data_IF_138327337684
#
_entry.id   IF_138327337684
#
_cell.length_a   1.000
_cell.length_b   1.000
_cell.length_c   1.000
_cell.angle_alpha   90.00
_cell.angle_beta   90.00
_cell.angle_gamma   90.00
#
_symmetry.space_group_name_H-M   'P 1'
#
loop_
_entity.id
_entity.type
_entity.pdbx_description
1 polymer ?
#
# COMPACT_ATOMS: atom_id res chain seq x y z
N UNK A 1 21.22 -12.12 21.63
CA UNK A 1 21.41 -11.35 20.53
C UNK A 1 19.83 -10.98 20.05
N UNK A 2 19.39 -10.48 19.07
CA UNK A 2 18.40 -10.04 18.45
C UNK A 2 17.96 -11.12 17.33
N UNK A 3 16.64 -11.45 17.78
CA UNK A 3 15.87 -12.60 16.53
C UNK A 3 15.61 -12.04 15.42
N UNK A 4 16.12 -12.44 14.32
CA UNK A 4 15.27 -12.69 12.96
C UNK A 4 14.40 -13.50 12.72
N UNK A 5 13.34 -13.63 12.20
CA UNK A 5 12.65 -15.11 11.78
C UNK A 5 12.84 -14.48 10.10
N UNK A 6 12.93 -15.56 9.15
CA UNK A 6 12.74 -15.38 7.91
C UNK A 6 11.76 -16.42 7.64
N UNK A 7 10.48 -15.71 7.16
CA UNK A 7 9.35 -16.86 7.05
C UNK A 7 9.22 -16.78 5.42
N UNK A 8 9.26 -18.22 4.56
CA UNK A 8 9.20 -18.63 3.53
C UNK A 8 7.96 -19.63 3.35
N UNK A 9 6.89 -19.18 2.88
CA UNK A 9 6.00 -20.00 2.46
C UNK A 9 6.11 -20.91 1.02
N UNK A 10 6.29 -21.96 1.10
CA UNK A 10 6.33 -23.14 0.36
C UNK A 10 5.16 -23.66 -0.35
N UNK A 11 5.09 -24.31 -1.35
CA UNK A 11 3.86 -25.18 -1.99
C UNK A 11 4.79 -26.38 -2.77
N UNK A 12 5.27 -27.09 -3.26
CA UNK A 12 5.98 -27.93 -4.20
C UNK A 12 7.39 -27.26 -4.63
N UNK A 13 7.71 -26.95 -3.74
CA UNK A 13 9.08 -26.04 -3.91
C UNK A 13 10.41 -26.51 -3.64
N UNK A 14 10.53 -28.51 -3.67
CA UNK A 14 11.97 -29.02 -3.28
C UNK A 14 13.10 -28.60 -4.42
N UNK A 15 13.16 -28.50 -5.66
CA UNK A 15 13.83 -28.46 -6.68
C UNK A 15 14.69 -26.78 -5.76
N UNK A 16 14.19 -26.06 -5.14
CA UNK A 16 14.81 -24.08 -4.72
C UNK A 16 15.10 -24.83 -2.89
N UNK A 17 14.32 -25.45 -2.41
CA UNK A 17 14.32 -25.04 -1.03
C UNK A 17 15.52 -25.25 -0.37
N UNK A 18 16.28 -26.32 -0.76
CA UNK A 18 17.52 -26.78 -0.42
C UNK A 18 18.62 -25.59 0.11
N UNK A 19 18.68 -25.09 -1.47
CA UNK A 19 19.21 -23.76 -1.31
C UNK A 19 18.92 -23.12 -0.71
N UNK A 20 17.88 -22.71 -0.69
CA UNK A 20 17.07 -21.36 -0.02
C UNK A 20 17.93 -21.38 1.73
N UNK A 21 17.79 -22.79 2.21
CA UNK A 21 18.04 -22.92 3.38
C UNK A 21 19.62 -23.10 3.83
N UNK A 22 20.05 -22.94 2.38
CA UNK A 22 21.74 -23.05 2.89
C UNK A 22 22.06 -21.58 2.64
N UNK A 23 21.57 -20.83 1.95
CA UNK A 23 21.75 -19.54 1.62
C UNK A 23 21.75 -18.36 2.70
N UNK A 24 20.42 -18.92 3.35
CA UNK A 24 19.87 -18.00 4.53
C UNK A 24 20.61 -18.07 5.52
N UNK A 25 21.17 -19.28 6.26
CA UNK A 25 21.76 -19.76 7.11
C UNK A 25 23.46 -18.85 6.80
N UNK A 26 23.98 -19.26 6.11
CA UNK A 26 25.57 -18.50 4.95
C UNK A 26 25.38 -17.19 5.37
N UNK A 27 24.60 -16.34 6.06
CA UNK A 27 23.97 -14.69 6.04
C UNK A 27 24.61 -14.84 7.47
N UNK A 28 24.46 -15.86 8.92
CA UNK A 28 24.53 -15.70 9.92
C UNK A 28 26.21 -15.17 10.33
N UNK A 29 27.14 -15.77 8.97
CA UNK A 29 28.62 -15.35 9.46
C UNK A 29 28.70 -13.53 9.23
N UNK A 30 27.50 -13.04 8.72
CA UNK A 30 27.55 -11.48 8.18
C UNK A 30 26.81 -10.52 9.31
N UNK A 31 26.28 -11.18 10.25
CA UNK A 31 25.19 -10.53 10.97
C UNK A 31 25.28 -10.96 12.51
N UNK A 32 26.83 -11.31 13.18
CA UNK A 32 27.06 -11.57 14.50
C UNK A 32 26.17 -11.43 16.04
N UNK A 33 25.91 -9.88 15.31
CA UNK A 33 24.90 -9.66 16.58
C UNK A 33 22.95 -9.81 16.43
N UNK A 34 22.94 -10.61 15.78
CA UNK A 34 21.54 -10.87 15.10
C UNK A 34 21.40 -12.48 15.20
N UNK A 35 20.49 -13.28 15.84
CA UNK A 35 20.16 -14.92 15.47
C UNK A 35 18.93 -15.07 14.64
N UNK A 36 19.34 -15.67 12.93
CA UNK A 36 18.85 -16.07 11.97
C UNK A 36 17.90 -17.39 12.19
N UNK A 37 16.63 -16.79 12.23
CA UNK A 37 15.98 -18.37 12.07
C UNK A 37 15.11 -17.91 10.90
N UNK A 38 14.54 -19.57 10.42
CA UNK A 38 14.47 -19.80 9.41
C UNK A 38 12.54 -20.98 9.19
N UNK A 39 11.52 -20.16 9.12
CA UNK A 39 10.66 -20.77 9.49
C UNK A 39 9.84 -20.92 8.17
N UNK A 40 10.04 -22.48 7.13
CA UNK A 40 8.89 -22.73 6.08
C UNK A 40 7.51 -22.88 6.68
N UNK A 41 6.84 -22.17 5.70
CA UNK A 41 5.21 -22.93 6.17
C UNK A 41 4.98 -23.32 5.10
N UNK A 42 4.75 -24.89 4.81
CA UNK A 42 4.33 -25.78 3.77
C UNK A 42 3.04 -25.77 3.89
N UNK A 43 2.19 -26.07 2.30
CA UNK A 43 1.14 -26.25 2.43
C UNK A 43 0.69 -27.51 2.01
N UNK A 44 1.09 -28.41 2.24
CA UNK A 44 1.02 -29.84 2.44
C UNK A 44 1.61 -29.92 0.78
N UNK A 45 2.84 -30.09 0.39
CA UNK A 45 3.86 -30.12 -0.54
C UNK A 45 4.36 -31.64 -0.38
N UNK A 46 3.66 -32.36 -1.98
CA UNK A 46 3.63 -33.69 -2.59
C UNK A 46 4.80 -34.39 -3.26
N UNK A 47 5.98 -33.12 -3.79
CA UNK A 47 6.72 -33.07 -3.97
C UNK A 47 8.06 -33.36 -3.27
N UNK A 48 8.26 -34.21 -2.01
CA UNK A 48 9.30 -34.33 -1.38
C UNK A 48 9.62 -32.48 -0.63
N UNK A 49 9.38 -31.78 -0.76
CA UNK A 49 9.71 -30.16 0.20
C UNK A 49 9.59 -30.60 1.45
N UNK A 50 8.83 -31.20 2.29
CA UNK A 50 8.96 -31.23 3.66
C UNK A 50 9.66 -31.89 3.54
N UNK A 51 10.14 -33.23 3.14
CA UNK A 51 11.06 -34.61 3.67
C UNK A 51 12.48 -33.63 3.12
N UNK A 52 12.89 -33.09 3.17
CA UNK A 52 13.99 -32.49 2.34
C UNK A 52 14.35 -31.29 3.10
N UNK A 53 13.38 -30.28 4.31
CA UNK A 53 13.15 -29.45 5.16
C UNK A 53 13.56 -30.34 6.15
N UNK A 54 12.96 -31.63 6.66
CA UNK A 54 13.07 -32.21 7.76
C UNK A 54 14.41 -32.68 7.86
N UNK A 55 15.10 -32.93 7.02
CA UNK A 55 16.28 -33.58 6.69
C UNK A 55 17.18 -32.67 6.67
N UNK A 56 17.07 -31.49 7.00
CA UNK A 56 17.88 -30.44 7.04
C UNK A 56 18.06 -29.87 8.29
N UNK A 57 16.35 -29.89 9.00
CA UNK A 57 16.62 -29.36 10.88
C UNK A 57 18.07 -29.97 10.94
N UNK A 58 18.73 -31.54 10.81
CA UNK A 58 19.17 -31.94 11.82
C UNK A 58 20.81 -31.41 11.64
N UNK A 59 21.10 -30.31 10.29
CA UNK A 59 22.20 -29.38 10.51
C UNK A 59 21.77 -28.11 10.86
N UNK A 60 20.40 -28.07 11.03
CA UNK A 60 20.12 -26.60 10.95
C UNK A 60 19.22 -25.97 12.26
N UNK A 61 19.94 -25.90 13.56
CA UNK A 61 18.98 -26.28 14.48
C UNK A 61 17.77 -25.09 14.84
N UNK A 62 17.77 -23.95 13.83
CA UNK A 62 17.20 -22.78 13.90
C UNK A 62 16.21 -22.85 12.65
N UNK A 63 16.24 -23.48 11.90
CA UNK A 63 15.51 -24.29 10.81
C UNK A 63 14.20 -24.81 11.73
N UNK A 64 12.82 -23.86 11.25
CA UNK A 64 11.36 -24.44 11.51
C UNK A 64 10.70 -24.35 10.63
N UNK A 65 9.37 -25.85 10.74
CA UNK A 65 8.30 -26.34 9.77
C UNK A 65 6.94 -26.11 10.07
N UNK A 66 6.26 -25.16 9.71
CA UNK A 66 5.21 -25.50 9.74
C UNK A 66 4.34 -25.30 8.77
N UNK A 67 3.26 -27.08 8.94
CA UNK A 67 2.53 -27.45 7.70
C UNK A 67 1.07 -26.99 8.19
N UNK A 68 0.43 -26.15 7.33
CA UNK A 68 -0.82 -25.57 7.04
C UNK A 68 -1.45 -25.79 5.80
N UNK A 69 -2.79 -25.72 6.02
CA UNK A 69 -3.39 -25.74 5.07
C UNK A 69 -2.82 -24.60 3.43
N UNK A 70 -3.91 -24.96 2.34
CA UNK A 70 -3.37 -24.22 1.20
C UNK A 70 -4.56 -22.96 1.74
N UNK A 71 -4.74 -21.98 1.99
CA UNK A 71 -5.41 -20.84 2.32
C UNK A 71 -5.21 -20.19 1.55
N UNK A 72 -4.06 -19.85 0.90
CA UNK A 72 -3.52 -18.41 0.35
C UNK A 72 -2.44 -17.57 1.54
N UNK A 73 -1.67 -17.30 0.48
CA UNK A 73 -0.07 -16.74 0.71
C UNK A 73 -0.44 -15.70 1.81
N UNK A 74 -1.28 -14.91 2.31
CA UNK A 74 -1.48 -13.74 3.29
C UNK A 74 -1.97 -15.00 4.99
N UNK A 75 -2.75 -16.02 4.42
CA UNK A 75 -3.12 -16.96 5.40
C UNK A 75 -1.74 -17.36 6.21
N UNK A 76 -0.86 -18.30 5.16
CA UNK A 76 0.68 -18.25 5.11
C UNK A 76 1.40 -17.98 6.11
N UNK A 77 1.63 -16.15 5.83
CA UNK A 77 2.09 -15.36 6.61
C UNK A 77 1.31 -15.25 8.27
N UNK A 78 -0.18 -14.86 8.17
CA UNK A 78 -0.65 -15.14 9.45
C UNK A 78 -0.44 -16.24 10.03
N UNK A 79 -0.35 -17.52 10.09
CA UNK A 79 0.47 -18.55 10.36
C UNK A 79 1.33 -18.48 11.27
N UNK A 80 2.55 -17.92 10.40
CA UNK A 80 3.62 -17.78 10.63
C UNK A 80 3.35 -17.13 11.70
N UNK A 81 3.47 -15.34 11.59
CA UNK A 81 3.38 -14.70 12.70
C UNK A 81 2.53 -14.94 14.16
N UNK A 82 1.46 -15.83 13.94
CA UNK A 82 0.93 -16.77 15.46
C UNK A 82 2.59 -17.66 15.94
N UNK A 83 2.79 -18.69 15.22
CA UNK A 83 3.94 -19.29 14.92
C UNK A 83 4.73 -19.23 15.92
N UNK A 84 5.94 -17.84 15.31
CA UNK A 84 6.53 -16.71 15.66
C UNK A 84 6.55 -16.28 16.69
N UNK A 85 5.11 -15.72 17.13
CA UNK A 85 5.12 -15.12 18.76
C UNK A 85 5.30 -16.27 19.58
N UNK A 86 4.36 -17.22 19.42
CA UNK A 86 3.95 -18.19 20.76
C UNK A 86 5.51 -19.17 20.58
N UNK A 87 6.26 -19.19 19.88
CA UNK A 87 7.56 -19.82 19.86
C UNK A 87 8.53 -19.63 19.94
N UNK A 88 8.88 -18.54 19.08
CA UNK A 88 10.25 -17.98 18.91
C UNK A 88 10.62 -16.03 19.42
N UNK A 89 9.40 -15.17 19.37
CA UNK A 89 9.29 -13.73 20.10
C UNK A 89 9.93 -13.10 19.11
N UNK A 90 10.16 -13.11 18.10
CA UNK A 90 11.55 -12.55 17.55
C UNK A 90 11.28 -10.96 17.86
N UNK A 91 12.46 -10.00 17.03
CA UNK A 91 12.74 -8.74 16.82
C UNK A 91 11.73 -8.37 15.23
N UNK A 92 12.15 -8.92 14.50
CA UNK A 92 12.37 -9.17 13.22
C UNK A 92 11.87 -10.21 12.70
N UNK A 93 10.80 -9.88 11.99
CA UNK A 93 10.33 -10.82 10.67
C UNK A 93 10.50 -10.82 9.18
N UNK A 94 11.56 -11.71 8.27
CA UNK A 94 10.98 -10.78 6.96
C UNK A 94 10.30 -12.10 6.19
N UNK A 95 9.97 -11.61 5.06
CA UNK A 95 9.41 -12.60 4.07
C UNK A 95 10.15 -12.69 2.76
N UNK A 96 9.79 -13.72 2.63
CA UNK A 96 10.92 -14.34 1.33
C UNK A 96 10.21 -15.27 0.34
N UNK A 97 9.97 -15.37 -0.86
CA UNK A 97 9.78 -16.26 -1.61
C UNK A 97 10.62 -17.47 -2.06
N UNK A 98 9.90 -18.57 -1.54
CA UNK A 98 11.50 -20.09 -1.53
C UNK A 98 11.26 -20.60 -2.99
N UNK A 99 10.72 -19.86 -3.72
CA UNK A 99 11.19 -20.25 -6.01
C UNK A 99 12.62 -20.38 -6.32
N UNK A 100 13.13 -19.16 -5.49
CA UNK A 100 14.68 -18.23 -5.80
C UNK A 100 14.73 -16.84 -6.58
N UNK A 101 13.33 -16.20 -6.67
CA UNK A 101 13.13 -14.97 -7.21
C UNK A 101 13.74 -13.77 -5.93
N UNK A 102 13.76 -14.21 -4.75
CA UNK A 102 14.05 -13.00 -4.06
C UNK A 102 15.66 -13.96 -3.44
N UNK A 103 16.26 -12.94 -3.37
CA UNK A 103 18.07 -13.60 -3.43
C UNK A 103 18.47 -13.52 -2.00
N UNK A 104 18.25 -14.53 -1.16
CA UNK A 104 18.70 -14.21 0.56
C UNK A 104 19.74 -13.88 0.62
N UNK A 105 20.98 -13.13 -0.18
CA UNK A 105 22.48 -12.74 -0.24
C UNK A 105 21.61 -11.31 0.68
N UNK A 106 20.52 -10.66 0.19
CA UNK A 106 20.19 -9.56 0.61
C UNK A 106 19.85 -9.21 1.65
N UNK A 107 19.63 -10.28 2.92
CA UNK A 107 18.90 -10.16 4.03
C UNK A 107 19.90 -9.50 5.31
N UNK A 108 21.46 -9.08 5.48
CA UNK A 108 21.93 -8.15 5.55
C UNK A 108 22.07 -6.68 5.59
N UNK A 109 21.05 -6.44 4.06
CA UNK A 109 20.72 -5.04 3.84
C UNK A 109 19.39 -4.25 4.05
N UNK A 110 19.01 -5.43 4.51
CA UNK A 110 17.38 -5.26 5.35
C UNK A 110 17.33 -5.40 6.28
N UNK A 111 18.45 -6.06 7.14
CA UNK A 111 18.48 -5.91 8.61
C UNK A 111 19.55 -4.80 9.13
N UNK A 112 20.16 -3.98 7.78
CA UNK A 112 20.83 -2.70 8.26
C UNK A 112 20.18 -1.66 7.65
N UNK A 113 19.36 -1.54 7.19
CA UNK A 113 17.65 -0.24 7.07
C UNK A 113 16.87 -0.18 8.21
N UNK A 114 16.60 -1.64 8.85
CA UNK A 114 15.97 -1.88 10.16
C UNK A 114 17.11 -1.12 11.28
N UNK A 115 18.35 -1.25 11.02
CA UNK A 115 18.94 -0.56 12.39
C UNK A 115 19.36 0.63 12.00
N UNK A 116 19.06 1.29 10.91
CA UNK A 116 18.99 2.32 10.65
C UNK A 116 17.69 3.05 11.00
N UNK A 117 16.74 2.57 11.68
CA UNK A 117 15.66 3.46 12.12
C UNK A 117 14.45 2.95 11.64
N UNK A 118 14.27 1.99 10.27
CA UNK A 118 13.12 1.79 9.77
C UNK A 118 12.33 0.94 10.28
N UNK A 119 10.81 0.68 10.40
CA UNK A 119 9.86 -0.14 10.81
C UNK A 119 9.62 -1.33 10.03
N UNK A 120 9.43 -0.92 8.83
CA UNK A 120 9.25 -1.58 7.48
C UNK A 120 9.99 -1.49 6.18
N UNK A 121 10.60 -2.45 5.68
CA UNK A 121 11.50 -2.11 4.79
C UNK A 121 11.04 -3.33 3.74
N UNK A 122 10.93 -2.66 2.18
CA UNK A 122 10.75 -3.23 1.35
C UNK A 122 11.47 -3.52 0.64
N UNK A 123 11.31 -4.84 -0.51
CA UNK A 123 12.96 -4.93 -1.47
C UNK A 123 12.03 -4.14 -2.72
N UNK A 124 12.71 -3.28 -3.21
CA UNK A 124 12.17 -3.04 -4.95
C UNK A 124 12.54 -3.33 -6.39
N UNK A 125 12.19 -3.09 -6.68
CA UNK A 125 12.61 -3.74 -8.57
C UNK A 125 12.52 -2.63 -9.04
N UNK A 126 11.86 -1.41 -8.58
CA UNK A 126 11.40 0.11 -9.43
C UNK A 126 12.51 1.25 -8.95
N UNK A 127 13.07 1.08 -7.99
CA UNK A 127 13.89 1.78 -6.94
C UNK A 127 15.51 1.90 -8.16
N UNK A 128 16.20 3.02 -8.43
CA UNK A 128 17.63 3.14 -8.65
C UNK A 128 18.32 2.26 -7.66
N UNK A 129 18.80 1.38 -9.38
CA UNK A 129 19.63 -0.30 -8.92
C UNK A 129 18.78 -1.63 -9.07
N UNK A 130 17.37 -1.23 -8.52
CA UNK A 130 16.39 -2.40 -8.79
C UNK A 130 16.15 -3.05 -10.13
N UNK A 131 15.59 -4.12 -10.50
CA UNK A 131 15.61 -4.88 -11.78
C UNK A 131 14.69 -5.88 -11.79
N UNK A 132 13.83 -5.92 -12.66
CA UNK A 132 13.01 -7.02 -13.56
C UNK A 132 13.23 -7.97 -14.52
N UNK A 133 13.11 -8.99 -14.39
CA UNK A 133 13.41 -10.11 -15.10
C UNK A 133 13.38 -9.33 -16.91
N UNK A 134 14.78 -9.46 -17.65
CA UNK A 134 14.77 -9.14 -19.05
C UNK A 134 14.04 -9.63 -20.05
N UNK A 135 14.10 -10.98 -19.65
CA UNK A 135 12.48 -11.95 -20.44
C UNK A 135 11.33 -12.21 -19.74
N UNK A 136 10.78 -11.24 -18.86
CA UNK A 136 9.55 -11.09 -19.01
C UNK A 136 8.86 -10.32 -20.13
N UNK A 137 7.53 -11.13 -20.37
CA UNK A 137 6.64 -10.89 -21.59
C UNK A 137 6.41 -9.35 -21.55
N UNK A 138 6.04 -8.52 -22.46
CA UNK A 138 6.10 -7.09 -22.42
C UNK A 138 3.89 -7.15 -21.64
N UNK A 139 3.61 -8.13 -22.09
CA UNK A 139 2.33 -8.28 -21.02
C UNK A 139 2.31 -8.43 -19.42
N UNK A 140 3.42 -9.28 -18.89
CA UNK A 140 4.11 -9.48 -17.33
C UNK A 140 4.50 -7.64 -17.08
N UNK A 141 5.29 -7.78 -18.12
CA UNK A 141 5.65 -5.87 -17.48
C UNK A 141 4.78 -5.17 -16.95
N UNK A 142 3.62 -4.83 -18.31
CA UNK A 142 2.74 -3.65 -18.29
C UNK A 142 1.90 -4.41 -17.34
N UNK A 143 1.68 -5.40 -17.07
CA UNK A 143 0.15 -5.74 -15.54
C UNK A 143 1.32 -5.26 -14.09
N UNK A 144 2.84 -5.99 -14.15
CA UNK A 144 3.11 -5.28 -12.90
C UNK A 144 3.57 -4.14 -12.43
N UNK A 145 3.89 -3.35 -13.65
CA UNK A 145 4.11 -1.59 -13.49
C UNK A 145 2.82 -1.25 -13.37
N UNK A 146 1.99 -1.63 -13.95
CA UNK A 146 0.45 -1.00 -14.30
C UNK A 146 -0.04 -1.08 -12.62
N UNK A 147 -0.23 -2.18 -11.84
CA UNK A 147 -0.42 -2.61 -10.70
C UNK A 147 -0.08 -1.31 -9.68
N UNK A 148 1.35 -1.41 -9.56
CA UNK A 148 2.03 -0.75 -9.01
C UNK A 148 1.76 0.76 -8.92
N UNK A 149 1.79 1.17 -10.19
CA UNK A 149 1.05 2.80 -9.89
C UNK A 149 -0.12 3.39 -9.95
N UNK A 150 -1.25 1.75 -10.49
CA UNK A 150 -2.58 2.26 -9.47
C UNK A 150 -2.71 2.30 -8.00
N UNK A 151 -1.64 1.44 -7.42
CA UNK A 151 -1.37 1.40 -5.81
C UNK A 151 -0.87 2.72 -5.39
N UNK A 152 0.38 3.03 -6.18
CA UNK A 152 0.78 4.39 -6.07
C UNK A 152 0.12 5.15 -6.03
N UNK A 153 -0.81 5.54 -6.90
CA UNK A 153 -1.19 7.04 -7.14
C UNK A 153 -2.72 6.50 -6.67
N UNK A 154 -3.27 5.65 -6.50
CA UNK A 154 -4.37 5.59 -5.52
C UNK A 154 -4.48 5.86 -4.41
N UNK A 155 -3.14 5.74 -3.63
CA UNK A 155 -2.73 6.07 -2.04
C UNK A 155 -2.38 7.58 -2.31
N UNK A 156 -2.04 7.89 -3.48
CA UNK A 156 -1.46 9.19 -3.51
C UNK A 156 -0.11 9.24 -2.87
N UNK A 157 1.01 8.31 -2.87
CA UNK A 157 1.85 7.96 -2.23
C UNK A 157 3.15 7.65 -2.87
N UNK A 158 3.46 8.47 -4.04
CA UNK A 158 4.49 8.67 -4.73
C UNK A 158 6.32 8.42 -4.29
N UNK A 159 6.49 8.73 -3.12
CA UNK A 159 7.30 8.10 -2.70
C UNK A 159 7.53 6.77 -2.63
N UNK A 160 7.21 5.84 -2.69
CA UNK A 160 6.76 4.42 -2.24
C UNK A 160 6.94 4.15 -3.50
N UNK A 161 8.22 3.58 -3.59
CA UNK A 161 8.51 2.67 -5.23
C UNK A 161 7.80 1.19 -5.54
N UNK A 162 7.67 0.32 -4.71
CA UNK A 162 7.09 -0.86 -4.97
C UNK A 162 6.23 -1.14 -3.59
N UNK A 163 4.92 -1.55 -4.23
CA UNK A 163 3.65 -2.05 -3.51
C UNK A 163 3.60 -3.63 -3.25
N UNK A 164 4.17 -4.01 -4.67
CA UNK A 164 3.68 -5.48 -4.98
C UNK A 164 4.46 -6.80 -4.59
N UNK A 165 5.65 -6.31 -4.01
CA UNK A 165 6.77 -7.03 -3.88
C UNK A 165 6.95 -7.63 -2.46
N UNK A 166 7.05 -9.20 -2.48
CA UNK A 166 7.15 -10.02 -1.16
C UNK A 166 8.10 -9.98 0.38
N UNK A 167 9.43 -9.32 -1.04
CA UNK A 167 10.55 -9.37 -0.20
C UNK A 167 10.61 -8.31 1.22
N UNK A 168 10.28 -8.54 2.31
CA UNK A 168 9.76 -7.23 2.90
C UNK A 168 11.08 -7.33 4.36
N UNK A 169 11.44 -6.96 4.87
CA UNK A 169 11.88 -7.20 6.94
C UNK A 169 10.78 -6.12 7.49
N UNK A 170 10.20 -6.44 8.89
CA UNK A 170 9.45 -5.64 9.88
C UNK A 170 9.58 -6.46 10.77
N UNK A 171 9.52 -5.38 11.44
CA UNK A 171 10.23 -5.48 13.10
C UNK A 171 8.74 -6.22 13.83
N UNK A 172 8.52 -6.61 14.10
CA UNK A 172 7.47 -8.12 14.74
C UNK A 172 6.69 -7.21 15.35
N UNK A 173 6.57 -5.99 16.27
CA UNK A 173 5.57 -5.41 17.17
C UNK A 173 4.89 -4.39 15.63
N UNK A 174 4.57 -4.00 14.78
CA UNK A 174 3.95 -4.40 13.49
C UNK A 174 2.99 -5.27 12.92
N UNK A 175 3.85 -6.39 12.89
CA UNK A 175 3.62 -7.80 12.25
C UNK A 175 2.19 -8.07 13.21
N UNK A 176 2.26 -8.39 14.40
CA UNK A 176 1.40 -8.18 15.80
C UNK A 176 0.04 -7.00 15.54
N UNK A 177 0.15 -6.09 15.80
CA UNK A 177 -0.55 -4.87 15.49
C UNK A 177 -1.49 -5.10 14.45
N UNK A 178 -0.72 -5.82 13.22
CA UNK A 178 -1.76 -6.00 11.74
C UNK A 178 -2.69 -6.77 11.77
N UNK A 179 -2.30 -7.85 12.72
CA UNK A 179 -3.44 -9.35 12.40
C UNK A 179 -4.26 -9.20 12.39
N UNK A 180 -5.13 -8.51 13.30
CA UNK A 180 -6.89 -8.06 12.75
C UNK A 180 -7.09 -7.55 11.82
N UNK A 181 -6.61 -6.80 11.20
CA UNK A 181 -6.40 -6.08 9.35
C UNK A 181 -6.25 -6.90 8.62
N UNK A 182 -5.34 -7.52 8.79
CA UNK A 182 -4.41 -8.56 7.87
C UNK A 182 -5.45 -9.90 8.00
N UNK A 183 -6.24 -10.51 8.93
CA UNK A 183 -7.48 -11.91 8.43
C UNK A 183 -8.20 -12.27 7.55
N UNK A 184 -8.53 -11.13 6.73
CA UNK A 184 -9.48 -11.39 6.04
C UNK A 184 -8.46 -11.12 4.10
N UNK A 185 -7.39 -10.85 4.12
CA UNK A 185 -6.88 -10.90 2.97
C UNK A 185 -5.83 -11.97 3.15
N UNK A 186 -6.60 -13.04 2.48
CA UNK A 186 -5.59 -14.22 2.07
C UNK A 186 -4.69 -14.65 0.79
N UNK A 187 -4.82 -13.62 -0.50
CA UNK A 187 -4.00 -13.88 -1.30
C UNK A 187 -2.91 -13.25 -1.92
N UNK A 188 -3.01 -12.11 -2.78
CA UNK A 188 -1.13 -11.50 -2.88
C UNK A 188 -1.72 -9.86 -2.70
N UNK A 189 -2.99 -9.86 -2.14
CA UNK A 189 -3.40 -8.51 -1.79
C UNK A 189 -3.28 -8.00 -0.53
N UNK A 190 -3.21 -9.03 0.25
CA UNK A 190 -2.27 -9.29 1.48
C UNK A 190 -0.91 -7.95 1.42
N UNK A 191 0.23 -8.01 0.63
CA UNK A 191 1.23 -7.37 0.49
C UNK A 191 0.81 -5.70 0.55
N UNK A 192 -0.36 -5.56 -0.26
CA UNK A 192 -0.71 -4.46 -0.24
C UNK A 192 -1.10 -3.69 0.57
N UNK A 193 -2.00 -4.74 1.52
CA UNK A 193 -2.85 -4.12 2.96
C UNK A 193 -2.07 -3.68 3.53
N UNK A 194 -1.25 -4.91 3.74
CA UNK A 194 0.30 -4.49 5.00
C UNK A 194 0.73 -3.48 4.95
N UNK A 195 1.42 -2.85 3.62
CA UNK A 195 2.37 -1.59 3.80
C UNK A 195 1.44 -0.54 3.84
N UNK A 196 0.11 -0.78 3.30
CA UNK A 196 -0.93 0.29 3.59
C UNK A 196 -1.37 0.51 5.25
N UNK A 197 -1.54 -0.74 5.64
CA UNK A 197 -1.26 -0.71 7.45
C UNK A 197 -0.46 0.19 8.32
N UNK A 198 0.74 0.19 7.55
CA UNK A 198 2.01 0.27 8.35
C UNK A 198 1.95 1.58 7.66
N UNK A 199 1.77 2.27 6.78
CA UNK A 199 1.92 3.97 6.16
C UNK A 199 0.82 4.32 7.08
N UNK A 200 -0.25 3.85 8.04
CA UNK A 200 -1.68 4.39 8.27
C UNK A 200 -1.14 4.21 10.11
N UNK A 201 -0.27 3.57 10.55
CA UNK A 201 0.54 3.21 11.59
C UNK A 201 1.50 4.43 11.60
N UNK A 202 1.76 5.21 10.92
CA UNK A 202 3.12 5.70 11.09
C UNK A 202 4.66 5.28 11.22
N UNK A 203 4.43 3.65 10.62
CA UNK A 203 5.53 3.30 10.46
C UNK A 203 6.82 3.91 10.15
N UNK A 204 7.94 4.07 10.23
CA UNK A 204 9.00 4.55 9.25
C UNK A 204 9.65 3.56 8.21
N UNK A 205 9.41 3.70 7.11
CA UNK A 205 9.49 2.97 5.48
C UNK A 205 10.99 3.17 5.54
N UNK A 206 11.28 2.00 4.66
CA UNK A 206 12.38 2.11 4.36
C UNK A 206 12.61 1.25 2.75
N UNK A 207 13.13 1.16 1.86
CA UNK A 207 13.31 0.46 0.77
C UNK A 207 14.79 0.30 0.38
N UNK A 208 15.02 -0.74 -0.40
CA UNK A 208 16.24 -1.58 -1.02
C UNK A 208 16.03 -2.30 -1.96
N UNK A 209 16.84 -1.79 -3.51
CA UNK A 209 16.88 -2.32 -4.81
C UNK A 209 17.17 -3.19 -4.67
N UNK A 210 16.40 -4.30 -5.20
CA UNK A 210 16.51 -5.76 -5.09
C UNK A 210 16.51 -6.17 -6.62
N UNK A 211 17.36 -7.01 -7.35
CA UNK A 211 17.19 -7.87 -8.37
C UNK A 211 16.46 -9.10 -8.48
N UNK A 212 15.04 -8.84 -8.93
CA UNK A 212 14.03 -9.77 -9.14
C UNK A 212 14.87 -11.36 -10.38
N UNK A 213 14.90 -11.87 -9.39
CA UNK A 213 15.50 -13.45 -10.49
C UNK A 213 14.44 -13.82 -11.43
N UNK A 214 14.86 -14.13 -12.51
CA UNK A 214 13.88 -15.89 -12.82
C UNK A 214 13.84 -16.87 -12.20
N UNK A 215 12.39 -17.15 -11.70
CA UNK A 215 12.07 -18.56 -11.48
C UNK A 215 12.97 -19.74 -11.59
N UNK A 216 13.43 -20.60 -10.95
CA UNK A 216 14.92 -21.67 -11.02
C UNK A 216 13.94 -23.01 -12.01
N UNK A 217 12.57 -22.99 -11.10
CA UNK A 217 12.01 -23.85 -10.91
C UNK A 217 10.22 -23.83 -10.81
N UNK A 218 9.46 -24.63 -10.99
CA UNK A 218 8.01 -25.11 -11.08
C UNK A 218 7.43 -23.62 -12.07
N UNK A 219 5.75 -23.60 -12.20
CA UNK A 219 4.98 -22.40 -13.06
C UNK A 219 4.52 -21.52 -11.83
N UNK A 220 4.76 -20.41 -12.31
CA UNK A 220 3.62 -19.15 -11.46
C UNK A 220 2.65 -19.51 -11.23
N UNK A 221 1.91 -19.43 -10.03
CA UNK A 221 0.95 -20.32 -9.40
C UNK A 221 -0.46 -18.79 -9.65
N UNK A 222 0.23 -17.44 -9.68
CA UNK A 222 -0.55 -16.60 -9.28
C UNK A 222 -1.31 -16.05 -10.29
N UNK A 223 -2.60 -16.13 -10.05
CA UNK A 223 -3.68 -15.65 -11.06
C UNK A 223 -3.18 -14.32 -11.60
N UNK A 224 -2.80 -13.51 -12.27
CA UNK A 224 -2.44 -12.17 -12.83
C UNK A 224 -3.88 -11.27 -12.51
N UNK A 225 -4.71 -11.87 -13.54
CA UNK A 225 -6.11 -10.86 -13.18
C UNK A 225 -7.05 -11.04 -11.85
N UNK A 226 -7.29 -11.94 -11.18
CA UNK A 226 -7.79 -12.12 -9.81
C UNK A 226 -6.97 -11.15 -8.89
N UNK A 227 -5.42 -11.33 -8.76
CA UNK A 227 -4.71 -10.35 -8.48
C UNK A 227 -5.04 -8.76 -8.54
N UNK A 228 -4.73 -8.71 -9.67
CA UNK A 228 -4.91 -7.18 -10.20
C UNK A 228 -6.21 -6.50 -9.91
N UNK A 229 -7.65 -7.43 -10.18
CA UNK A 229 -8.75 -7.41 -9.67
C UNK A 229 -8.64 -6.95 -7.93
N UNK A 230 -8.51 -7.65 -7.61
CA UNK A 230 -8.34 -7.59 -5.24
C UNK A 230 -7.67 -6.38 -5.41
N UNK A 231 -6.44 -6.35 -5.91
CA UNK A 231 -5.67 -4.96 -5.53
C UNK A 231 -6.46 -3.92 -5.99
N UNK A 232 -7.10 -3.61 -7.08
CA UNK A 232 -7.72 -2.43 -7.75
C UNK A 232 -8.75 -2.46 -6.43
N UNK A 233 -9.79 -3.02 -6.65
CA UNK A 233 -10.96 -3.37 -5.31
C UNK A 233 -10.38 -2.90 -4.07
N UNK A 234 -9.41 -3.57 -3.03
CA UNK A 234 -8.68 -2.63 -2.35
C UNK A 234 -8.34 -1.35 -2.68
N UNK A 235 -7.74 -1.26 -3.53
CA UNK A 235 -7.31 0.52 -3.27
C UNK A 235 -8.88 1.41 -3.73
N UNK A 236 -9.75 1.19 -4.21
CA UNK A 236 -11.00 1.58 -4.33
C UNK A 236 -11.73 1.94 -2.82
N UNK A 237 -11.55 1.02 -2.38
CA UNK A 237 -12.63 0.86 -1.21
C UNK A 237 -11.63 1.78 0.21
N UNK A 238 -10.41 1.42 0.13
CA UNK A 238 -9.31 1.85 0.90
C UNK A 238 -8.59 3.22 1.31
N UNK A 239 -8.43 3.77 -0.22
CA UNK A 239 -7.79 5.17 -0.58
C UNK A 239 -8.93 6.48 -0.31
N UNK A 240 -7.95 7.07 0.69
CA UNK A 240 -8.80 8.38 1.14
C UNK A 240 -8.79 9.23 -0.05
N UNK A 241 -7.38 9.12 -1.08
CA UNK A 241 -7.82 10.08 -2.08
C UNK A 241 -8.85 9.68 -3.38
N UNK A 242 -9.36 8.33 -3.19
CA UNK A 242 -10.46 7.88 -4.51
C UNK A 242 -11.67 8.45 -3.43
N UNK A 243 -11.79 8.10 -1.78
CA UNK A 243 -13.27 8.09 -1.16
C UNK A 243 -13.50 10.05 -1.59
N UNK A 244 -11.98 10.55 -0.99
CA UNK A 244 -12.28 12.24 -1.41
C UNK A 244 -12.90 12.73 -2.78
N UNK A 245 -12.19 11.92 -3.42
CA UNK A 245 -12.93 12.41 -5.31
C UNK A 245 -13.99 11.89 -5.34
N UNK A 246 -14.90 10.94 -4.72
CA UNK A 246 -16.05 10.54 -4.50
C UNK A 246 -16.59 11.71 -4.43
N UNK A 247 -16.55 12.01 -2.84
CA UNK A 247 -17.07 12.83 -2.15
C UNK A 247 -17.49 14.40 -2.99
N UNK A 248 -16.09 14.85 -3.78
CA UNK A 248 -16.29 16.02 -4.38
C UNK A 248 -17.48 16.00 -5.50
N UNK A 249 -17.36 14.29 -6.10
CA UNK A 249 -18.91 13.91 -7.09
C UNK A 249 -20.06 14.60 -6.26
N UNK A 250 -20.01 13.69 -5.07
CA UNK A 250 -21.56 13.79 -4.65
C UNK A 250 -21.55 15.02 -4.30
N UNK A 251 -20.92 16.36 -3.57
CA UNK A 251 -21.09 17.63 -3.63
C UNK A 251 -21.53 18.29 -4.62
N UNK A 252 -20.82 18.22 -6.06
CA UNK A 252 -21.29 19.10 -7.02
C UNK A 252 -22.68 18.19 -7.43
N UNK A 253 -23.49 17.47 -7.48
CA UNK A 253 -24.74 16.55 -7.59
C UNK A 253 -25.45 17.35 -6.62
N UNK A 254 -25.36 17.75 -5.16
CA UNK A 254 -26.07 18.69 -4.05
C UNK A 254 -25.92 19.27 -4.35
N UNK A 255 -24.86 20.06 -5.06
CA UNK A 255 -25.11 21.83 -5.20
C UNK A 255 -25.62 21.97 -6.71
N UNK A 256 -25.92 21.18 -7.54
CA UNK A 256 -26.65 21.07 -8.96
C UNK A 256 -27.98 21.00 -8.50
N UNK A 257 -28.32 20.13 -7.56
CA UNK A 257 -29.61 19.14 -7.53
C UNK A 257 -30.45 20.63 -6.28
N UNK A 258 -29.80 20.97 -5.45
CA UNK A 258 -30.34 22.27 -4.51
C UNK A 258 -30.70 23.63 -5.46
N UNK A 259 -29.76 23.59 -6.26
CA UNK A 259 -29.81 24.80 -7.38
C UNK A 259 -31.11 24.35 -8.22
N UNK A 260 -31.05 23.71 -8.75
CA UNK A 260 -32.17 23.16 -9.67
C UNK A 260 -33.71 23.33 -8.88
N UNK A 261 -33.62 22.96 -7.79
CA UNK A 261 -35.04 22.54 -7.15
C UNK A 261 -34.98 23.89 -6.60
N UNK A 262 -34.75 24.85 -6.07
CA UNK A 262 -34.76 26.19 -5.66
C UNK A 262 -35.10 27.16 -6.33
N UNK A 263 -34.26 26.58 -7.57
CA UNK A 263 -34.90 27.66 -8.75
C UNK A 263 -36.19 27.49 -9.75
N UNK A 264 -35.98 26.43 -10.08
CA UNK A 264 -37.26 26.01 -10.94
C UNK A 264 -38.30 25.51 -10.05
N UNK A 265 -38.00 24.97 -9.09
CA UNK A 265 -39.22 24.55 -8.43
C UNK A 265 -40.00 25.59 -7.11
N UNK A 266 -39.05 26.35 -6.33
CA UNK A 266 -39.32 26.99 -5.74
C UNK A 266 -39.59 28.30 -6.06
N UNK A 267 -39.23 28.78 -7.11
CA UNK A 267 -38.94 30.33 -7.49
C UNK A 267 -38.21 31.49 -6.68
N UNK A 268 -37.01 30.68 -6.17
CA UNK A 268 -35.64 31.11 -5.58
C UNK A 268 -34.99 31.98 -6.10
N UNK A 269 -35.12 33.50 -6.30
CA UNK A 269 -33.61 34.31 -6.84
C UNK A 269 -32.62 33.04 -6.66
N UNK A 270 -31.73 33.42 -7.97
CA UNK A 270 -30.77 32.90 -8.71
C UNK A 270 -29.54 32.72 -7.66
N UNK A 271 -28.96 33.94 -7.37
CA UNK A 271 -27.67 34.72 -6.08
C UNK A 271 -28.18 33.89 -5.08
N UNK A 272 -29.49 33.36 -4.47
CA UNK A 272 -29.75 33.21 -2.83
C UNK A 272 -29.39 31.51 -3.09
N UNK A 273 -30.43 31.29 -4.20
CA UNK A 273 -30.19 29.76 -4.18
C UNK A 273 -28.71 29.24 -4.22
N UNK A 274 -27.75 29.67 -5.60
CA UNK A 274 -26.59 29.46 -5.82
C UNK A 274 -25.39 29.46 -4.28
N UNK A 275 -25.78 31.23 -3.35
CA UNK A 275 -25.14 30.55 -2.00
C UNK A 275 -25.44 29.45 -1.81
N UNK A 276 -26.87 29.47 -1.11
CA UNK A 276 -27.62 27.81 -0.61
C UNK A 276 -27.26 26.58 -0.63
N UNK A 277 -27.30 26.67 -2.14
CA UNK A 277 -26.70 25.40 -2.53
C UNK A 277 -24.80 25.03 -2.54
N UNK A 278 -24.36 25.76 -2.43
CA UNK A 278 -23.19 25.76 -2.72
C UNK A 278 -22.34 25.59 -1.18
N UNK A 279 -23.19 26.23 -0.15
CA UNK A 279 -22.79 26.29 1.25
C UNK A 279 -23.34 24.87 1.58
N UNK A 280 -24.59 24.14 1.40
CA UNK A 280 -24.72 22.75 2.06
C UNK A 280 -23.60 22.12 1.04
N UNK A 281 -23.22 22.28 0.19
CA UNK A 281 -22.47 21.15 -0.74
C UNK A 281 -20.85 20.93 0.18
N UNK A 282 -20.36 22.74 0.14
CA UNK A 282 -19.43 22.90 1.10
C UNK A 282 -18.98 22.05 2.80
N UNK A 283 -20.66 22.59 3.21
CA UNK A 283 -20.62 21.53 5.05
C UNK A 283 -20.77 19.93 4.77
N UNK A 284 -21.19 19.50 3.68
CA UNK A 284 -21.35 17.80 2.94
C UNK A 284 -20.07 17.37 2.73
N UNK A 285 -19.40 17.79 2.22
CA UNK A 285 -18.12 17.85 1.42
C UNK A 285 -16.83 17.64 2.63
N UNK A 286 -17.31 18.39 3.55
CA UNK A 286 -16.03 18.34 4.73
C UNK A 286 -16.45 17.44 5.55
N UNK A 287 -18.43 17.59 6.24
CA UNK A 287 -18.42 15.98 6.77
C UNK A 287 -18.19 14.97 6.45
N UNK A 288 -18.74 14.48 5.29
CA UNK A 288 -18.21 13.57 4.22
C UNK A 288 -17.03 13.03 4.43
N UNK A 289 -15.80 13.90 3.91
CA UNK A 289 -14.09 13.99 3.94
C UNK A 289 -13.85 13.44 5.65
N UNK A 290 -14.64 13.83 6.59
CA UNK A 290 -13.97 14.13 8.13
C UNK A 290 -14.45 12.07 8.21
N UNK A 291 -15.70 11.72 7.86
CA UNK A 291 -16.08 10.69 8.90
C UNK A 291 -16.67 9.70 7.64
N UNK A 292 -15.82 9.67 6.40
CA UNK A 292 -15.35 8.51 5.43
C UNK A 292 -13.85 8.87 4.87
N UNK A 293 -13.89 9.92 4.14
CA UNK A 293 -12.21 9.46 3.32
C UNK A 293 -11.10 9.74 4.41
N UNK A 294 -11.11 10.79 5.10
CA UNK A 294 -10.11 10.49 6.32
C UNK A 294 -10.49 10.55 7.64
N UNK A 295 -11.36 9.09 7.78
CA UNK A 295 -11.96 8.45 8.93
C UNK A 295 -11.05 7.97 10.17
N UNK A 296 -9.38 7.50 9.55
CA UNK A 296 -8.79 6.96 10.30
C UNK A 296 -7.91 8.12 11.27
N UNK A 297 -8.34 9.74 10.28
CA UNK A 297 -7.48 10.81 10.61
C UNK A 297 -8.54 12.23 11.26
N UNK A 298 -9.59 11.48 11.65
CA UNK A 298 -10.85 12.43 11.62
C UNK A 298 -10.92 13.61 12.69
N UNK A 299 -11.09 14.83 13.12
CA UNK A 299 -10.88 15.84 13.80
C UNK A 299 -11.66 15.35 14.99
N UNK A 300 -10.49 15.64 15.81
CA UNK A 300 -11.24 15.26 17.51
C UNK A 300 -10.99 16.36 18.09
N UNK A 301 -12.03 16.91 18.89
CA UNK A 301 -12.21 18.01 19.55
C UNK A 301 -13.70 18.54 19.84
N UNK A 302 -14.05 19.48 20.49
CA UNK A 302 -15.26 19.80 20.57
C UNK A 302 -15.29 20.72 19.18
N UNK A 303 -16.30 21.77 19.16
CA UNK A 303 -16.82 22.72 18.42
C UNK A 303 -16.15 23.46 17.59
N UNK A 304 -15.08 24.09 18.48
CA UNK A 304 -14.10 25.10 18.40
C UNK A 304 -12.96 24.26 17.31
N UNK A 305 -12.67 23.10 17.53
CA UNK A 305 -11.89 22.06 16.85
C UNK A 305 -12.02 22.23 15.50
N UNK A 306 -14.05 21.75 15.25
CA UNK A 306 -14.22 21.66 13.89
C UNK A 306 -14.52 23.14 13.54
N UNK A 307 -14.80 23.83 13.67
CA UNK A 307 -15.15 25.06 13.40
C UNK A 307 -13.35 25.71 12.65
N UNK A 308 -12.54 25.73 13.54
CA UNK A 308 -11.25 26.22 13.05
C UNK A 308 -10.76 25.10 11.65
N UNK A 309 -11.08 23.77 11.92
CA UNK A 309 -10.85 22.64 10.79
C UNK A 309 -11.64 23.18 9.53
N UNK A 310 -12.96 23.97 9.66
CA UNK A 310 -13.44 24.23 8.68
C UNK A 310 -13.32 25.29 8.06
N UNK A 311 -12.86 26.45 8.46
CA UNK A 311 -12.41 27.49 8.16
C UNK A 311 -11.42 27.13 7.07
N UNK A 312 -10.01 26.34 7.42
CA UNK A 312 -8.97 25.64 7.00
C UNK A 312 -9.60 25.03 5.84
N UNK A 313 -11.00 24.28 5.94
CA UNK A 313 -10.98 23.84 4.38
C UNK A 313 -11.39 24.67 3.63
N UNK A 314 -12.46 25.91 4.00
CA UNK A 314 -12.89 26.79 2.90
C UNK A 314 -11.44 27.53 2.19
N UNK A 315 -10.40 28.06 3.22
CA UNK A 315 -9.13 28.59 2.68
C UNK A 315 -8.40 27.46 1.64
N UNK A 316 -8.21 26.53 1.84
CA UNK A 316 -7.77 25.54 1.04
C UNK A 316 -8.78 25.71 -0.82
N UNK A 317 -9.96 25.63 -0.47
CA UNK A 317 -11.19 25.68 -1.42
C UNK A 317 -11.00 26.45 -1.70
N UNK A 318 -10.69 27.80 -1.85
CA UNK A 318 -11.02 29.18 -1.92
C UNK A 318 -9.06 29.30 -3.04
N UNK A 319 -8.11 28.63 -2.81
CA UNK A 319 -6.73 28.37 -3.62
C UNK A 319 -6.89 27.01 -4.32
N UNK A 320 -8.01 26.41 -4.23
CA UNK A 320 -8.51 25.84 -5.56
C UNK A 320 -8.79 26.60 -6.37
N UNK A 321 -9.90 27.30 -6.40
CA UNK A 321 -10.70 28.42 -7.23
C UNK A 321 -9.66 29.51 -8.33
N UNK A 322 -8.77 29.75 -6.96
CA UNK A 322 -7.59 30.72 -7.96
C UNK A 322 -6.82 30.28 -8.82
N UNK A 323 -6.16 28.71 -8.36
CA UNK A 323 -5.64 27.83 -9.53
C UNK A 323 -6.60 27.65 -10.66
N UNK A 324 -7.65 27.28 -10.81
CA UNK A 324 -8.59 27.39 -11.74
C UNK A 324 -8.61 28.51 -12.38
N UNK A 325 -9.14 29.60 -11.84
CA UNK A 325 -8.98 30.75 -12.87
C UNK A 325 -7.77 31.51 -13.15
N UNK A 326 -6.55 31.53 -12.72
CA UNK A 326 -5.08 31.96 -13.22
C UNK A 326 -4.75 30.88 -14.35
N UNK A 327 -5.11 29.76 -13.56
CA UNK A 327 -4.75 28.14 -14.84
C UNK A 327 -5.14 28.47 -15.79
N UNK A 328 -6.50 28.62 -16.11
CA UNK A 328 -7.42 28.59 -17.50
C UNK A 328 -6.77 30.06 -18.11
N UNK A 329 -6.59 30.78 -17.23
CA UNK A 329 -6.07 32.09 -18.40
C UNK A 329 -4.38 31.70 -19.08
N UNK A 330 -3.86 31.33 -18.32
CA UNK A 330 -2.62 30.94 -18.93
C UNK A 330 -2.57 29.92 -19.54
N UNK A 331 -3.53 29.26 -20.00
CA UNK A 331 -3.47 28.15 -21.03
C UNK A 331 -4.28 28.81 -22.08
N UNK A 332 -5.39 29.52 -22.12
CA UNK A 332 -5.94 30.48 -22.98
C UNK A 332 -4.75 31.21 -23.77
N UNK A 333 -4.20 31.74 -22.75
CA UNK A 333 -3.10 32.93 -23.79
C UNK A 333 -2.29 31.72 -24.15
N UNK A 334 -1.80 30.82 -24.21
CA UNK A 334 -0.65 30.08 -24.64
C UNK A 334 -1.27 29.18 -25.88
N UNK A 335 -2.65 28.58 -25.79
CA UNK A 335 -2.65 27.70 -26.44
C UNK A 335 -4.48 28.32 -27.29
N UNK A 336 -5.29 29.40 -26.88
CA UNK A 336 -6.14 29.99 -27.75
C UNK A 336 -7.49 29.57 -26.86
N UNK A 337 -8.82 30.11 -26.87
CA UNK A 337 -10.03 30.04 -26.54
C UNK A 337 -10.55 28.41 -26.91
N UNK A 338 -10.32 28.18 -27.82
CA UNK A 338 -11.24 27.17 -28.70
C UNK A 338 -11.43 25.52 -27.50
N UNK A 339 -10.22 25.34 -27.28
CA UNK A 339 -10.90 24.32 -26.34
C UNK A 339 -10.28 24.35 -24.42
N UNK A 340 -10.63 25.75 -24.18
CA UNK A 340 -10.91 26.08 -22.41
C UNK A 340 -11.60 24.76 -21.90
N UNK A 341 -12.67 24.44 -22.30
CA UNK A 341 -13.36 23.21 -21.36
C UNK A 341 -12.35 21.99 -20.96
N UNK A 342 -12.07 21.62 -22.37
CA UNK A 342 -10.08 20.67 -22.04
C UNK A 342 -9.27 20.96 -20.90
N UNK A 343 -8.99 22.43 -20.67
CA UNK A 343 -7.82 23.21 -20.01
C UNK A 343 -8.72 23.29 -19.04
N UNK A 344 -9.46 23.54 -18.81
CA UNK A 344 -10.24 23.19 -17.06
C UNK A 344 -10.49 22.13 -16.62
N UNK A 345 -11.19 20.75 -17.28
CA UNK A 345 -10.83 19.58 -17.25
C UNK A 345 -9.40 19.27 -16.50
N UNK A 346 -8.52 19.65 -17.45
CA UNK A 346 -7.22 19.31 -17.28
C UNK A 346 -6.37 19.88 -15.69
N UNK A 347 -6.84 20.90 -15.73
CA UNK A 347 -6.30 21.56 -14.39
C UNK A 347 -7.37 21.43 -13.43
N UNK A 348 -8.58 20.73 -13.55
CA UNK A 348 -9.48 20.13 -11.72
C UNK A 348 -8.64 18.54 -11.55
N UNK A 349 -8.54 17.85 -12.95
CA UNK A 349 -8.39 16.57 -12.75
C UNK A 349 -6.67 16.67 -11.51
N UNK A 350 -6.34 17.55 -12.51
CA UNK A 350 -4.39 17.14 -13.06
C UNK A 350 -3.83 17.64 -11.39
N UNK A 351 -4.44 18.81 -11.78
CA UNK A 351 -3.98 19.99 -10.35
C UNK A 351 -4.66 20.28 -9.65
N UNK A 352 -5.90 21.06 -9.43
CA UNK A 352 -6.94 21.24 -8.33
C UNK A 352 -7.19 20.29 -7.03
N UNK A 353 -7.45 18.68 -7.60
CA UNK A 353 -7.67 17.70 -6.69
C UNK A 353 -6.91 17.31 -6.45
N UNK A 354 -5.14 17.39 -6.97
CA UNK A 354 -4.24 16.56 -6.37
C UNK A 354 -3.93 17.87 -5.12
N UNK A 355 -4.20 18.87 -5.32
CA UNK A 355 -3.99 20.39 -4.21
C UNK A 355 -4.29 20.19 -3.52
N UNK A 356 -6.09 20.02 -3.36
CA UNK A 356 -7.08 20.09 -2.87
C UNK A 356 -6.87 18.70 -1.11
N UNK A 357 -6.21 17.70 -1.55
CA UNK A 357 -6.26 16.53 -1.24
C UNK A 357 -4.89 16.52 -0.64
N UNK A 358 -3.52 17.30 -0.92
CA UNK A 358 -2.40 17.22 -0.15
C UNK A 358 -2.65 18.27 1.20
N UNK A 359 -3.20 19.31 0.90
CA UNK A 359 -3.33 20.91 1.51
C UNK A 359 -4.60 19.88 2.81
N UNK A 360 -5.57 19.11 2.63
CA UNK A 360 -6.27 18.89 3.46
C UNK A 360 -5.88 18.02 4.12
N UNK A 361 -4.82 17.45 3.98
CA UNK A 361 -4.22 16.13 4.85
C UNK A 361 -3.46 16.66 5.68
N UNK A 362 -2.39 17.83 4.94
CA UNK A 362 -1.66 18.56 5.38
C UNK A 362 -2.18 19.17 6.44
N UNK A 363 -3.39 19.83 6.64
CA UNK A 363 -3.37 21.13 7.70
C UNK A 363 -4.80 20.99 8.21
N UNK A 364 -5.65 19.96 8.01
CA UNK A 364 -7.14 19.47 8.59
C UNK A 364 -6.73 18.27 9.15
N UNK A 365 -6.83 17.42 7.75
CA UNK A 365 -6.55 15.71 8.71
C UNK A 365 -4.94 15.36 8.70
N UNK A 366 -4.01 15.71 9.70
CA UNK A 366 -2.90 15.69 9.99
C UNK A 366 -2.49 14.34 10.81
N UNK A 367 -1.78 13.26 10.36
CA UNK A 367 -1.17 12.21 10.75
C UNK A 367 -0.31 13.40 12.17
N UNK A 368 -1.16 12.17 13.26
CA UNK A 368 -0.24 12.81 14.36
C UNK A 368 1.35 12.13 14.65
#
# INVERSE_FOLDING_TARGET
MRKVVVIAPTYNENGSIKNLIETVFDQSEKLPNWEINLLIVDSYSNDGTVKTVKAMQKKYPHLYLLETAKEGLGKAYLQAFKYCEKHIDPYLVMQIDADGQHDPRMIPNFIKKIEEGADFVVGTRYAMGGSIPSNWGLHRKILSIGANLVVKYGFMKPKVTEWTNGYRAIKFWLAKKAYDHLKNYSGYVFQVAFLDFAIKNNAVLGEIPVHFQERKSGISKINALQYSSQTFFYVLTHSSFIKYFIVGITGSVLDFGISYLAIEKLRVVIWLSTILSTETAIVNNFLLNNFWSFSHKKIKGGLPAYLSSFLKFNLVSSGAVLIQVVGIQILVLLFGKKLWYFYKVFLILFIVIPYSYIFYNKFIWKSK
#
